data_IF_509865815636
#
_entry.id   IF_509865815636
#
_cell.length_a   1.000
_cell.length_b   1.000
_cell.length_c   1.000
_cell.angle_alpha   90.00
_cell.angle_beta   90.00
_cell.angle_gamma   90.00
#
_symmetry.space_group_name_H-M   'P 1'
#
loop_
_entity.id
_entity.type
_entity.pdbx_description
1 polymer ?
#
# COMPACT_ATOMS: atom_id res chain seq x y z
N UNK A 1 2.69 -0.32 20.41
CA UNK A 1 3.77 -0.07 18.89
C UNK A 1 3.22 -0.05 17.41
N UNK A 2 3.69 1.21 16.66
CA UNK A 2 3.34 1.73 15.44
C UNK A 2 3.98 0.12 14.71
N UNK A 3 3.38 -0.03 13.47
CA UNK A 3 3.89 -1.22 12.48
C UNK A 3 3.62 -0.37 11.41
N UNK A 4 4.18 -0.43 10.47
CA UNK A 4 3.94 0.01 8.93
C UNK A 4 3.43 -1.26 7.93
N UNK A 5 2.91 -1.03 6.91
CA UNK A 5 2.75 -1.95 6.00
C UNK A 5 3.18 -1.19 4.89
N UNK A 6 4.07 -2.02 4.25
CA UNK A 6 5.01 -1.57 3.10
C UNK A 6 4.36 -2.57 1.76
N UNK A 7 3.79 -1.96 0.81
CA UNK A 7 3.31 -2.60 -0.51
C UNK A 7 4.08 -2.31 -1.43
N UNK A 8 3.89 -2.83 -2.58
CA UNK A 8 5.03 -2.83 -3.65
C UNK A 8 4.29 -3.46 -5.12
N UNK A 9 4.36 -2.99 -6.31
CA UNK A 9 4.02 -3.44 -7.25
C UNK A 9 4.24 -2.23 -8.64
N UNK A 10 4.30 -2.98 -9.52
CA UNK A 10 4.44 -2.59 -10.87
C UNK A 10 2.66 -2.19 -11.54
N UNK A 11 2.69 -0.94 -11.93
CA UNK A 11 1.83 -0.14 -12.80
C UNK A 11 1.89 -1.43 -13.94
N UNK A 12 0.13 -1.43 -14.83
CA UNK A 12 0.17 -2.27 -15.80
C UNK A 12 0.66 -1.38 -16.89
N UNK A 13 0.99 -2.06 -18.16
CA UNK A 13 1.59 -0.81 -18.93
C UNK A 13 -0.33 -1.04 -19.74
N UNK A 14 -0.56 0.50 -19.89
CA UNK A 14 -1.47 0.96 -21.07
C UNK A 14 -2.62 1.50 -19.52
N UNK A 15 -2.45 1.46 -18.50
CA UNK A 15 -3.41 1.57 -17.37
C UNK A 15 -2.70 2.94 -16.59
N UNK A 16 -1.78 3.58 -17.07
CA UNK A 16 -1.15 4.12 -15.97
C UNK A 16 -2.40 5.43 -15.12
N UNK A 17 -2.97 6.26 -16.25
CA UNK A 17 -3.97 7.14 -16.30
C UNK A 17 -5.05 6.08 -15.33
N UNK A 18 -5.76 5.39 -15.61
CA UNK A 18 -6.70 5.18 -14.52
C UNK A 18 -5.89 4.36 -13.41
N UNK A 19 -5.31 3.75 -13.43
CA UNK A 19 -4.47 3.77 -12.09
C UNK A 19 -4.40 4.90 -11.00
N UNK A 20 -3.71 5.81 -11.34
CA UNK A 20 -3.47 7.09 -11.17
C UNK A 20 -4.75 7.70 -10.43
N UNK A 21 -5.72 7.49 -11.54
CA UNK A 21 -7.37 8.16 -10.88
C UNK A 21 -7.51 7.31 -10.17
N UNK A 22 -7.64 6.11 -9.85
CA UNK A 22 -7.92 4.53 -8.90
C UNK A 22 -7.45 5.43 -7.27
N UNK A 23 -6.03 4.98 -7.23
CA UNK A 23 -5.29 5.74 -6.17
C UNK A 23 -5.83 6.69 -5.08
N UNK A 24 -5.65 7.80 -6.26
CA UNK A 24 -6.15 9.18 -5.34
C UNK A 24 -7.90 8.91 -5.30
N UNK A 25 -8.54 8.37 -5.99
CA UNK A 25 -10.18 8.65 -5.50
C UNK A 25 -10.79 7.79 -4.91
N UNK A 26 -10.07 6.08 -4.57
CA UNK A 26 -10.36 5.07 -4.26
C UNK A 26 -9.23 4.35 -3.31
N UNK A 27 -8.24 4.16 -3.45
CA UNK A 27 -7.29 3.83 -2.63
C UNK A 27 -6.67 4.23 -1.41
N UNK A 28 -6.50 5.50 -1.32
CA UNK A 28 -5.72 5.87 -0.22
C UNK A 28 -7.09 6.74 0.23
N UNK A 29 -7.82 6.72 0.01
CA UNK A 29 -9.41 7.24 0.64
C UNK A 29 -9.34 5.44 1.54
N UNK A 30 -9.49 4.17 0.54
CA UNK A 30 -9.66 3.29 1.33
C UNK A 30 -8.91 2.89 2.64
N UNK A 31 -7.35 3.04 2.33
CA UNK A 31 -6.88 2.63 3.08
C UNK A 31 -7.26 3.80 4.51
N UNK A 32 -7.83 5.00 4.21
CA UNK A 32 -7.81 5.77 5.43
C UNK A 32 -9.34 5.10 6.14
N UNK A 33 -9.94 4.60 5.51
CA UNK A 33 -11.26 4.14 6.33
C UNK A 33 -10.99 3.16 6.91
N UNK A 34 -9.99 2.21 6.39
CA UNK A 34 -9.50 1.17 7.64
C UNK A 34 -8.85 1.04 8.43
N UNK A 35 -8.37 2.77 8.49
CA UNK A 35 -7.51 3.00 9.93
C UNK A 35 -6.01 2.96 9.54
N UNK A 36 -5.63 3.07 8.60
CA UNK A 36 -4.14 3.16 7.99
C UNK A 36 -3.61 4.50 6.89
N UNK A 37 -3.01 4.79 8.02
CA UNK A 37 -2.55 6.31 7.36
C UNK A 37 -1.58 6.40 6.27
N UNK A 38 -1.53 6.56 5.24
CA UNK A 38 -0.35 6.57 4.38
C UNK A 38 0.57 7.51 4.79
N UNK A 39 1.80 7.11 4.59
CA UNK A 39 2.83 7.54 5.38
C UNK A 39 3.84 8.09 4.33
N UNK A 40 4.39 6.85 3.19
CA UNK A 40 5.27 7.45 1.94
C UNK A 40 4.62 7.08 0.95
N UNK A 41 5.55 7.02 -0.46
CA UNK A 41 5.04 6.75 -1.66
C UNK A 41 6.85 7.11 -2.36
N UNK A 42 6.74 5.61 -2.99
CA UNK A 42 8.15 5.95 -3.92
C UNK A 42 8.14 5.50 -5.19
N UNK A 43 8.60 6.19 -6.44
CA UNK A 43 8.40 5.57 -7.57
C UNK A 43 9.90 5.07 -8.29
N UNK A 44 10.02 4.11 -8.73
CA UNK A 44 11.36 3.81 -9.53
C UNK A 44 11.43 3.75 -10.83
N UNK A 45 12.14 4.58 -11.00
CA UNK A 45 12.38 4.78 -12.60
C UNK A 45 13.44 3.38 -13.75
N UNK A 46 14.26 2.80 -13.16
CA UNK A 46 14.92 2.14 -13.61
C UNK A 46 15.47 1.22 -12.17
N UNK A 47 16.02 -0.16 -12.89
CA UNK A 47 15.93 -1.10 -12.45
C UNK A 47 15.43 -2.29 -12.27
N UNK A 48 15.58 -3.64 -11.50
CA UNK A 48 14.84 -4.79 -11.11
C UNK A 48 13.81 -4.64 -9.74
N UNK A 49 13.93 -3.21 -9.61
CA UNK A 49 12.93 -2.66 -8.36
C UNK A 49 11.46 -2.32 -8.78
N UNK A 50 10.76 -2.68 -7.83
CA UNK A 50 9.56 -2.48 -8.03
C UNK A 50 8.98 -1.19 -8.51
N UNK A 51 8.28 -0.47 -9.36
CA UNK A 51 7.70 0.46 -10.23
C UNK A 51 7.27 1.39 -8.85
N UNK A 52 6.70 0.58 -8.05
CA UNK A 52 6.02 1.37 -6.61
C UNK A 52 6.40 1.02 -5.48
N UNK A 53 6.77 1.96 -4.85
CA UNK A 53 6.74 1.14 -3.16
C UNK A 53 5.91 2.48 -2.46
N UNK A 54 4.99 1.94 -1.42
CA UNK A 54 3.83 3.01 -0.65
C UNK A 54 3.97 2.30 0.97
N UNK A 55 3.87 2.93 1.66
CA UNK A 55 3.79 2.96 3.02
C UNK A 55 2.78 3.21 3.77
N UNK A 56 2.12 2.48 4.91
CA UNK A 56 0.79 2.95 5.28
C UNK A 56 1.15 2.55 6.78
N UNK A 57 0.59 3.87 8.21
CA UNK A 57 0.85 3.32 9.28
C UNK A 57 -0.39 2.64 10.32
N UNK A 58 -0.27 2.25 11.05
CA UNK A 58 -1.01 1.76 12.01
C UNK A 58 -0.69 1.52 13.62
N UNK A 59 -1.33 2.07 14.46
CA UNK A 59 -0.95 1.66 15.63
C UNK A 59 -0.33 0.63 16.55
N UNK A 60 -0.48 -0.74 15.66
CA UNK A 60 -0.31 -1.75 16.35
C UNK A 60 -0.68 -2.89 15.64
N UNK A 61 0.24 -4.07 16.07
CA UNK A 61 0.43 -5.05 15.00
C UNK A 61 -1.04 -5.73 15.01
N UNK A 62 -1.93 -5.77 16.15
CA UNK A 62 -3.23 -6.39 16.38
C UNK A 62 -4.27 -6.27 15.56
N UNK A 63 -4.28 -4.36 15.51
CA UNK A 63 -5.10 -3.64 14.88
C UNK A 63 -5.11 -4.25 13.27
N UNK A 64 -3.42 -4.14 12.95
CA UNK A 64 -3.45 -4.46 11.52
C UNK A 64 -3.71 -5.56 11.26
N UNK A 65 -3.30 -6.76 12.16
CA UNK A 65 -3.56 -8.54 11.78
C UNK A 65 -4.95 -8.48 10.82
N UNK A 66 -5.87 -7.76 11.98
CA UNK A 66 -7.33 -7.77 11.81
C UNK A 66 -7.78 -7.39 10.43
N UNK A 67 -6.99 -6.25 9.94
CA UNK A 67 -7.46 -5.24 8.94
C UNK A 67 -6.91 -6.59 7.88
N UNK A 68 -5.93 -6.87 7.85
CA UNK A 68 -5.06 -7.65 6.41
C UNK A 68 -6.11 -8.77 6.66
N UNK A 69 -6.77 -9.37 8.19
CA UNK A 69 -7.89 -10.85 7.47
C UNK A 69 -9.22 -10.04 7.29
N UNK A 70 -9.74 -9.06 6.73
CA UNK A 70 -11.09 -8.55 6.52
C UNK A 70 -10.87 -8.52 5.29
N UNK A 71 -12.36 -8.43 4.96
CA UNK A 71 -13.10 -8.77 3.36
C UNK A 71 -12.70 -6.99 3.21
N UNK A 72 -12.94 -6.56 3.49
CA UNK A 72 -13.07 -5.10 3.24
C UNK A 72 -11.44 -4.68 2.54
N UNK A 73 -9.89 -4.72 3.35
CA UNK A 73 -9.04 -5.19 2.56
C UNK A 73 -8.68 -5.65 1.37
N UNK A 74 -9.43 -7.13 1.56
CA UNK A 74 -9.20 -7.94 0.34
C UNK A 74 -9.97 -7.20 -0.97
N UNK A 75 -11.09 -6.96 -0.34
CA UNK A 75 -11.88 -6.18 -1.79
C UNK A 75 -11.35 -4.76 -2.15
N UNK A 76 -10.20 -4.18 -1.47
CA UNK A 76 -9.52 -3.06 -1.77
C UNK A 76 -8.56 -3.46 -2.77
N UNK A 77 -7.44 -4.45 -2.13
CA UNK A 77 -6.68 -4.81 -3.37
C UNK A 77 -7.35 -6.10 -4.42
N UNK A 78 -8.43 -5.94 -4.49
CA UNK A 78 -8.85 -7.15 -5.65
C UNK A 78 -9.19 -5.74 -6.72
N UNK A 79 -9.76 -4.29 -6.25
CA UNK A 79 -9.78 -3.09 -7.24
C UNK A 79 -8.28 -2.90 -7.64
N UNK A 80 -7.59 -2.87 -7.12
CA UNK A 80 -5.92 -2.61 -7.36
C UNK A 80 -5.33 -3.55 -8.13
N UNK A 81 -5.60 -4.58 -7.81
CA UNK A 81 -4.96 -5.74 -9.00
C UNK A 81 -5.78 -5.60 -10.61
N UNK A 82 -6.62 -5.18 -10.77
CA UNK A 82 -7.08 -4.65 -12.12
C UNK A 82 -6.38 -3.34 -12.90
N UNK A 83 -5.20 -2.71 -12.19
CA UNK A 83 -4.12 -1.82 -13.06
C UNK A 83 -2.94 -1.70 -12.17
N UNK A 84 -2.62 -3.08 -11.43
CA UNK A 84 -1.20 -3.31 -11.04
C UNK A 84 -0.65 -5.12 -11.35
N UNK A 85 0.26 -5.23 -11.13
CA UNK A 85 0.54 -6.77 -10.96
C UNK A 85 2.16 -6.28 -10.35
N UNK A 86 2.42 -7.79 -9.70
CA UNK A 86 3.71 -7.99 -8.47
C UNK A 86 3.42 -7.56 -7.65
N UNK A 87 2.27 -7.65 -7.12
CA UNK A 87 1.96 -6.86 -6.15
C UNK A 87 2.59 -7.70 -4.70
N UNK A 88 3.04 -7.40 -3.93
CA UNK A 88 3.42 -7.80 -2.41
C UNK A 88 3.38 -6.97 -1.29
N UNK A 89 3.95 -7.70 -0.08
CA UNK A 89 3.83 -6.59 0.89
C UNK A 89 4.47 -7.05 2.19
N UNK A 90 4.74 -6.57 2.93
CA UNK A 90 5.00 -6.73 4.19
C UNK A 90 4.47 -6.07 5.17
N UNK A 91 5.23 -6.03 6.26
CA UNK A 91 4.60 -5.31 7.70
C UNK A 91 6.25 -5.69 8.50
N UNK A 92 6.60 -4.12 9.01
CA UNK A 92 7.67 -4.09 9.52
C UNK A 92 7.08 -2.87 10.75
N UNK A 93 8.21 -2.90 12.03
CA UNK A 93 7.98 -2.42 12.87
C UNK A 93 8.37 -0.43 12.41
N UNK A 94 7.25 0.22 12.77
CA UNK A 94 7.61 1.78 12.57
C UNK A 94 8.09 2.63 13.61
N UNK A 95 9.35 3.03 13.29
CA UNK A 95 9.86 3.64 14.23
C UNK A 95 10.50 5.24 13.92
N UNK A 96 10.15 5.82 14.94
CA UNK A 96 10.00 7.09 14.68
C UNK A 96 11.87 7.45 14.48
N UNK A 97 11.74 8.63 13.64
CA UNK A 97 13.10 9.24 13.58
C UNK A 97 14.09 8.37 12.61
N UNK A 98 15.50 8.47 12.53
CA UNK A 98 15.99 8.11 11.68
C UNK A 98 15.90 6.70 12.18
N UNK A 99 15.98 5.45 10.66
CA UNK A 99 16.10 4.10 10.46
C UNK A 99 17.23 3.64 9.71
N UNK A 100 18.29 3.03 9.90
CA UNK A 100 19.24 2.63 8.94
C UNK A 100 19.30 1.10 9.23
#
# INVERSE_FOLDING_TARGET
>A
MAVKLLMTWDILPGREQEYFEFVVRDFIPGLQGLGMEPSDAWFTMYGDQPQIMAAAQMSGMSSLQTILDSSDWEGLIQQLLDFVENFDYKVVPARSGFQM
#
